data_IF_074641233410
#
_entry.id   IF_074641233410
#
_cell.length_a   1.000
_cell.length_b   1.000
_cell.length_c   1.000
_cell.angle_alpha   90.00
_cell.angle_beta   90.00
_cell.angle_gamma   90.00
#
_symmetry.space_group_name_H-M   'P 1'
#
loop_
_entity.id
_entity.type
_entity.pdbx_description
1 polymer ?
#
# COMPACT_ATOMS: atom_id res chain seq x y z
N UNK A 1 34.32 -40.11 31.56
CA UNK A 1 33.65 -38.32 32.35
C UNK A 1 35.04 -37.68 31.88
N UNK A 2 35.81 -37.89 32.43
CA UNK A 2 37.38 -36.72 31.98
C UNK A 2 37.37 -36.27 31.05
N UNK A 3 37.26 -37.10 30.14
CA UNK A 3 37.44 -36.68 28.39
C UNK A 3 35.97 -36.27 28.51
N UNK A 4 34.84 -36.12 28.59
CA UNK A 4 33.96 -35.17 28.49
C UNK A 4 33.84 -33.70 29.00
N UNK A 5 34.25 -33.41 30.21
CA UNK A 5 34.70 -32.48 31.06
C UNK A 5 35.70 -31.97 29.95
N UNK A 6 36.82 -32.16 29.19
CA UNK A 6 37.46 -31.68 28.35
C UNK A 6 37.16 -31.32 27.39
N UNK A 7 35.98 -32.22 26.70
CA UNK A 7 35.83 -31.59 25.19
C UNK A 7 34.51 -30.53 25.59
N UNK A 8 33.76 -30.34 26.94
CA UNK A 8 32.84 -29.55 26.89
C UNK A 8 33.63 -28.16 27.39
N UNK A 9 34.76 -28.21 28.20
CA UNK A 9 36.15 -26.61 28.18
C UNK A 9 36.42 -25.99 27.49
N UNK A 10 36.23 -26.88 25.90
CA UNK A 10 36.97 -26.61 24.22
C UNK A 10 35.71 -26.30 23.42
N UNK A 11 34.45 -26.18 24.02
CA UNK A 11 33.19 -25.53 23.31
C UNK A 11 32.98 -24.57 24.37
N UNK A 12 33.72 -24.28 25.70
CA UNK A 12 33.40 -22.85 25.97
C UNK A 12 34.02 -21.71 25.65
N UNK A 13 33.38 -20.24 25.28
CA UNK A 13 33.94 -19.09 24.85
C UNK A 13 35.39 -18.79 26.11
N UNK A 14 36.52 -19.00 25.19
CA UNK A 14 37.33 -18.27 26.29
C UNK A 14 37.44 -17.01 26.52
N UNK A 15 36.69 -15.85 25.75
CA UNK A 15 36.76 -15.07 25.90
C UNK A 15 35.31 -14.26 25.79
N UNK A 16 35.07 -13.33 26.93
CA UNK A 16 33.69 -12.84 27.36
C UNK A 16 33.19 -11.85 25.76
N UNK A 17 33.71 -11.50 25.43
CA UNK A 17 33.72 -10.67 23.93
C UNK A 17 33.00 -11.25 23.06
N UNK A 18 33.44 -12.61 22.91
CA UNK A 18 32.80 -13.40 22.00
C UNK A 18 30.83 -13.51 22.59
N UNK A 19 30.43 -13.52 23.63
CA UNK A 19 29.09 -13.53 23.49
C UNK A 19 28.49 -12.50 23.71
N UNK A 20 29.37 -11.29 24.42
CA UNK A 20 28.70 -9.97 25.21
C UNK A 20 28.41 -9.47 23.22
N UNK A 21 29.68 -9.29 22.42
CA UNK A 21 29.56 -8.48 21.27
C UNK A 21 28.07 -8.70 20.34
N UNK A 22 27.47 -10.34 19.84
CA UNK A 22 26.24 -10.50 19.41
C UNK A 22 25.22 -10.23 20.34
N UNK A 23 25.20 -10.76 21.36
CA UNK A 23 24.41 -10.14 21.92
C UNK A 23 23.65 -8.63 22.18
N UNK A 24 24.64 -8.06 22.42
CA UNK A 24 24.78 -6.38 21.99
C UNK A 24 24.21 -5.61 21.11
N UNK A 25 24.77 -6.45 20.03
CA UNK A 25 24.57 -5.55 18.59
C UNK A 25 23.23 -6.97 17.82
N UNK A 26 22.66 -7.59 18.50
CA UNK A 26 21.73 -8.12 18.38
C UNK A 26 20.28 -7.74 18.97
N UNK A 27 20.52 -7.13 20.33
CA UNK A 27 19.71 -6.46 20.83
C UNK A 27 19.35 -5.34 20.46
N UNK A 28 20.75 -4.54 19.98
CA UNK A 28 20.55 -3.51 19.26
C UNK A 28 19.75 -3.36 18.12
N UNK A 29 19.81 -4.62 16.82
CA UNK A 29 19.28 -4.50 16.08
C UNK A 29 17.53 -5.00 16.11
N UNK A 30 17.37 -5.55 17.22
CA UNK A 30 15.72 -5.87 17.44
C UNK A 30 15.41 -5.37 18.08
N UNK A 31 15.64 -3.82 18.74
CA UNK A 31 15.25 -2.70 19.11
C UNK A 31 15.03 -1.35 18.13
N UNK A 32 15.70 -1.89 16.61
CA UNK A 32 15.70 -0.97 15.87
C UNK A 32 14.45 -1.01 14.89
N UNK A 33 14.62 -2.42 14.71
CA UNK A 33 13.87 -3.38 14.16
C UNK A 33 12.20 -3.49 14.53
N UNK A 34 12.07 -2.82 15.43
CA UNK A 34 10.93 -3.19 16.54
C UNK A 34 10.25 -1.44 16.59
N UNK A 35 10.87 -0.30 16.68
CA UNK A 35 10.79 1.15 16.15
C UNK A 35 10.59 0.82 14.50
N UNK A 36 11.51 0.58 13.42
CA UNK A 36 11.34 0.59 12.40
C UNK A 36 9.62 0.21 11.91
N UNK A 37 8.94 -0.91 12.61
CA UNK A 37 7.85 -2.01 12.35
C UNK A 37 6.74 -0.98 12.80
N UNK A 38 6.94 -0.61 13.74
CA UNK A 38 6.48 0.76 14.49
C UNK A 38 5.87 1.77 13.45
N UNK A 39 7.29 2.57 12.94
CA UNK A 39 7.03 3.66 11.95
C UNK A 39 6.24 3.13 10.82
N UNK A 40 6.44 2.57 10.00
CA UNK A 40 6.21 1.89 8.97
C UNK A 40 4.55 1.24 9.19
N UNK A 41 3.78 0.88 10.63
CA UNK A 41 2.43 1.08 10.73
C UNK A 41 1.62 2.07 10.09
N UNK A 42 2.32 3.05 10.66
CA UNK A 42 1.59 4.48 10.39
C UNK A 42 0.99 4.75 9.00
N UNK A 43 1.58 4.90 8.00
CA UNK A 43 1.74 5.01 6.88
C UNK A 43 0.79 3.99 5.92
N UNK A 44 0.91 2.89 6.59
CA UNK A 44 0.04 1.58 6.06
C UNK A 44 -1.21 1.55 6.31
N UNK A 45 -1.87 1.89 7.41
CA UNK A 45 -2.99 2.37 8.29
C UNK A 45 -3.58 2.98 6.74
N UNK A 46 -2.85 4.60 7.02
CA UNK A 46 -3.50 5.94 6.55
C UNK A 46 -3.56 5.61 4.80
N UNK A 47 -2.52 4.58 3.57
CA UNK A 47 -2.81 4.03 2.72
C UNK A 47 -4.03 3.25 2.52
N UNK A 48 -3.95 2.32 3.47
CA UNK A 48 -5.03 1.25 3.70
C UNK A 48 -6.68 2.51 4.00
N UNK A 49 -6.69 3.35 4.43
CA UNK A 49 -7.91 4.08 5.10
C UNK A 49 -8.11 4.90 3.63
N UNK A 50 -7.05 5.15 2.79
CA UNK A 50 -7.35 5.94 1.38
C UNK A 50 -7.99 4.92 0.52
N UNK A 51 -7.31 3.87 0.16
CA UNK A 51 -7.80 2.62 -0.62
C UNK A 51 -8.96 2.48 -1.14
N UNK A 52 -9.53 1.87 0.86
CA UNK A 52 -11.04 1.65 1.17
C UNK A 52 -11.99 3.22 0.62
N UNK A 53 -11.86 4.03 0.96
CA UNK A 53 -12.67 5.25 0.17
C UNK A 53 -12.59 5.42 -0.99
N UNK A 54 -11.25 5.40 -1.60
CA UNK A 54 -11.19 5.25 -3.17
C UNK A 54 -11.84 4.38 -3.71
N UNK A 55 -12.37 3.15 -3.06
CA UNK A 55 -12.95 1.88 -3.96
C UNK A 55 -11.91 1.03 -4.27
N UNK A 56 -10.36 1.10 -4.14
CA UNK A 56 -9.81 0.40 -5.09
C UNK A 56 -9.28 -0.85 -4.19
N UNK A 57 -9.77 -0.92 -3.38
CA UNK A 57 -10.26 -2.16 -2.33
C UNK A 57 -11.52 -2.63 -2.25
N UNK A 58 -12.60 -3.55 -3.49
CA UNK A 58 -13.76 -3.68 -3.87
C UNK A 58 -14.34 -4.51 -2.45
N UNK A 59 -14.48 -3.61 -1.33
CA UNK A 59 -15.26 -4.15 -0.38
C UNK A 59 -17.05 -4.40 -0.38
N UNK A 60 -17.67 -3.25 -1.53
CA UNK A 60 -18.71 -3.16 -1.49
C UNK A 60 -19.56 -3.73 -3.23
N UNK A 61 -18.54 -3.54 -4.02
CA UNK A 61 -18.76 -3.92 -5.32
C UNK A 61 -18.49 -5.92 -5.54
N UNK A 62 -18.09 -6.32 -4.80
CA UNK A 62 -17.61 -7.85 -4.74
C UNK A 62 -18.76 -8.62 -4.17
N UNK A 63 -19.77 -8.98 -4.51
CA UNK A 63 -20.44 -10.40 -2.87
C UNK A 63 -19.94 -10.67 -2.40
N UNK A 64 -18.26 -11.52 -2.96
CA UNK A 64 -18.15 -12.49 -2.47
C UNK A 64 -17.24 -11.23 -1.01
N UNK A 65 -16.55 -11.07 -1.50
CA UNK A 65 -15.57 -9.26 -0.45
C UNK A 65 -16.59 -9.06 0.63
N UNK A 66 -17.52 -8.69 0.32
CA UNK A 66 -18.81 -7.94 1.23
C UNK A 66 -19.10 -8.67 2.67
N UNK A 67 -19.27 -10.18 2.62
CA UNK A 67 -19.29 -11.03 3.71
C UNK A 67 -17.90 -11.08 4.25
N UNK A 68 -17.03 -11.49 3.86
CA UNK A 68 -15.90 -11.10 3.89
C UNK A 68 -15.68 -10.30 5.55
N UNK A 69 -15.51 -8.76 5.08
CA UNK A 69 -15.07 -8.19 5.74
C UNK A 69 -16.21 -7.56 6.74
N UNK A 70 -17.29 -7.95 6.76
CA UNK A 70 -18.67 -7.43 7.38
C UNK A 70 -19.41 -8.30 8.64
N UNK A 71 -18.75 -9.88 8.40
CA UNK A 71 -18.91 -10.44 9.43
C UNK A 71 -17.87 -10.77 10.48
N UNK A 72 -17.86 -10.85 11.97
CA UNK A 72 -16.89 -11.08 12.66
C UNK A 72 -16.20 -9.86 13.48
N UNK A 73 -16.81 -8.68 13.76
CA UNK A 73 -16.31 -7.46 14.01
C UNK A 73 -15.60 -7.96 15.62
N UNK A 74 -16.26 -8.82 16.51
CA UNK A 74 -15.66 -9.33 17.56
C UNK A 74 -13.94 -9.70 17.58
N UNK A 75 -13.58 -10.01 16.21
CA UNK A 75 -12.46 -10.37 16.45
C UNK A 75 -10.89 -9.47 16.24
N UNK A 76 -11.54 -7.87 15.63
CA UNK A 76 -10.96 -6.50 16.00
C UNK A 76 -10.48 -6.49 17.37
N UNK A 77 -10.89 -6.89 18.26
CA UNK A 77 -10.23 -7.21 19.62
C UNK A 77 -8.96 -7.70 19.61
N UNK A 78 -8.78 -8.81 19.63
CA UNK A 78 -7.30 -9.58 19.26
C UNK A 78 -6.04 -8.66 18.70
N UNK A 79 -6.65 -7.72 17.60
CA UNK A 79 -5.47 -7.00 16.64
C UNK A 79 -4.85 -6.15 17.49
N UNK A 80 -5.30 -5.29 18.99
CA UNK A 80 -4.38 -4.98 19.98
C UNK A 80 -3.41 -5.50 20.49
N UNK A 81 -3.67 -6.71 20.97
CA UNK A 81 -2.58 -7.95 21.50
C UNK A 81 -1.53 -8.26 19.82
N UNK A 82 -2.15 -8.50 19.09
CA UNK A 82 -1.12 -8.40 17.54
C UNK A 82 0.12 -7.64 17.61
N UNK A 83 -0.79 -6.08 17.40
CA UNK A 83 -0.15 -5.00 17.37
C UNK A 83 1.13 -4.50 18.51
N UNK A 84 0.80 -5.46 19.75
CA UNK A 84 1.99 -5.77 20.65
C UNK A 84 3.05 -7.06 20.60
N UNK A 85 2.69 -7.54 20.49
CA UNK A 85 3.83 -9.08 20.29
C UNK A 85 3.97 -9.22 19.00
N UNK A 86 3.45 -8.67 17.79
CA UNK A 86 3.70 -8.88 16.29
C UNK A 86 5.62 -8.42 16.04
N UNK A 87 5.55 -6.96 16.25
CA UNK A 87 6.51 -6.64 16.31
C UNK A 87 7.98 -7.03 17.03
N UNK A 88 7.25 -7.14 18.66
CA UNK A 88 7.90 -8.21 19.59
C UNK A 88 9.00 -9.49 18.91
N UNK A 89 7.69 -10.31 19.18
CA UNK A 89 8.42 -11.48 18.09
C UNK A 89 9.08 -11.27 17.45
N UNK A 90 8.97 -10.10 16.08
CA UNK A 90 9.64 -10.19 14.71
C UNK A 90 11.14 -9.31 15.01
N UNK A 91 10.92 -8.86 16.13
CA UNK A 91 12.36 -8.16 16.31
C UNK A 91 13.28 -8.97 16.94
N UNK A 92 12.58 -9.63 17.91
CA UNK A 92 13.60 -10.87 18.92
C UNK A 92 13.61 -12.01 17.76
N UNK A 93 13.35 -12.62 16.52
CA UNK A 93 13.43 -13.49 15.54
C UNK A 93 14.92 -12.61 14.93
N UNK A 94 14.70 -11.60 14.28
CA UNK A 94 15.28 -10.44 13.36
C UNK A 94 16.97 -10.44 14.40
N UNK A 95 17.07 -9.67 15.31
CA UNK A 95 17.71 -9.84 16.48
C UNK A 95 18.78 -10.66 16.89
N UNK A 96 17.72 -11.82 17.50
CA UNK A 96 18.38 -13.30 17.22
C UNK A 96 19.17 -14.17 16.37
N UNK A 97 18.32 -13.99 15.11
CA UNK A 97 19.34 -14.25 14.15
C UNK A 97 20.44 -13.64 13.54
N UNK A 98 20.48 -12.30 13.37
CA UNK A 98 22.02 -11.54 13.27
C UNK A 98 22.93 -11.73 14.43
N UNK A 99 22.62 -11.72 15.60
CA UNK A 99 23.15 -12.02 16.98
C UNK A 99 23.80 -13.68 17.03
N UNK A 100 23.22 -14.59 16.28
CA UNK A 100 23.25 -16.34 16.06
C UNK A 100 24.56 -16.44 14.90
N UNK A 101 23.87 -15.27 14.07
CA UNK A 101 25.43 -15.38 12.66
C UNK A 101 26.65 -14.88 13.41
N UNK A 102 26.18 -13.92 14.40
CA UNK A 102 27.52 -12.63 14.30
C UNK A 102 28.54 -13.71 15.56
N UNK A 103 27.71 -14.21 16.82
CA UNK A 103 28.16 -15.51 17.28
C UNK A 103 28.83 -16.72 16.83
N UNK A 104 28.02 -17.53 15.64
CA UNK A 104 29.13 -18.37 15.08
C UNK A 104 30.24 -17.84 14.14
N UNK A 105 30.09 -15.94 13.25
CA UNK A 105 31.33 -15.70 13.09
C UNK A 105 32.16 -15.86 13.92
N UNK A 106 32.02 -15.47 15.31
CA UNK A 106 33.42 -15.01 16.52
C UNK A 106 33.58 -16.28 17.33
N UNK A 107 32.76 -17.11 17.13
CA UNK A 107 33.24 -18.52 18.45
C UNK A 107 34.29 -18.82 17.52
N UNK A 108 34.88 -19.31 18.88
CA UNK A 108 36.57 -20.11 18.12
C UNK A 108 36.83 -21.64 17.77
N UNK A 109 35.55 -21.98 17.76
CA UNK A 109 35.57 -23.68 17.02
C UNK A 109 35.43 -23.24 15.67
N UNK A 110 34.58 -22.19 15.25
CA UNK A 110 34.00 -22.01 13.65
C UNK A 110 34.80 -20.66 13.45
N UNK A 111 35.07 -20.29 13.97
CA UNK A 111 36.03 -18.96 13.27
C UNK A 111 36.82 -19.25 11.98
N UNK A 112 37.96 -20.27 12.09
CA UNK A 112 38.62 -20.61 11.27
C UNK A 112 37.69 -21.10 10.14
N UNK A 113 36.85 -21.98 9.98
CA UNK A 113 35.89 -22.45 9.10
C UNK A 113 35.40 -21.17 8.41
N UNK A 114 35.16 -20.12 9.13
CA UNK A 114 34.44 -18.59 8.73
C UNK A 114 35.47 -17.99 7.70
N UNK A 115 36.71 -17.94 8.67
CA UNK A 115 37.71 -17.42 7.82
C UNK A 115 37.72 -18.05 6.48
N UNK A 116 38.16 -19.35 5.94
CA UNK A 116 38.07 -19.87 4.85
C UNK A 116 36.91 -19.84 4.48
N UNK A 117 35.29 -19.71 4.87
CA UNK A 117 34.16 -19.40 3.85
C UNK A 117 34.47 -18.07 3.29
N UNK A 118 35.17 -16.80 4.26
CA UNK A 118 35.00 -15.38 3.41
C UNK A 118 35.88 -15.72 2.71
N UNK A 119 37.02 -16.13 2.82
CA UNK A 119 37.93 -16.50 1.58
C UNK A 119 37.22 -16.69 0.15
N UNK A 120 36.65 -17.79 0.45
CA UNK A 120 35.64 -18.79 -0.50
C UNK A 120 35.18 -17.41 -1.06
N UNK A 121 34.56 -17.05 -0.38
CA UNK A 121 33.22 -15.88 -0.99
C UNK A 121 33.64 -14.79 -1.98
N UNK A 122 34.41 -14.21 -0.91
CA UNK A 122 35.51 -13.43 -1.75
C UNK A 122 36.09 -13.89 -3.46
N UNK A 123 36.63 -15.23 -3.37
CA UNK A 123 37.13 -15.29 -4.47
C UNK A 123 35.80 -16.23 -5.61
N UNK A 124 34.68 -16.07 -4.98
CA UNK A 124 33.47 -16.38 -5.50
C UNK A 124 33.08 -14.78 -6.09
N UNK A 125 33.25 -13.95 -5.59
CA UNK A 125 32.67 -12.47 -5.30
C UNK A 125 33.19 -12.34 -6.91
N UNK A 126 34.87 -12.02 -6.81
CA UNK A 126 35.56 -11.36 -8.26
C UNK A 126 35.28 -12.60 -9.19
N UNK A 127 34.88 -13.72 -9.27
CA UNK A 127 34.47 -14.62 -10.81
C UNK A 127 33.12 -14.23 -11.04
N UNK A 128 32.45 -13.96 -9.99
CA UNK A 128 31.07 -13.56 -10.74
C UNK A 128 31.17 -11.85 -11.31
N UNK A 129 31.99 -11.30 -10.70
CA UNK A 129 32.09 -9.92 -11.18
C UNK A 129 33.10 -10.60 -12.74
N UNK A 130 34.40 -10.67 -12.95
CA UNK A 130 34.79 -11.49 -13.82
C UNK A 130 33.76 -11.87 -14.99
N UNK A 131 32.81 -12.43 -15.06
CA UNK A 131 31.71 -13.32 -15.49
C UNK A 131 30.67 -12.11 -15.77
N UNK A 132 30.39 -11.13 -15.32
CA UNK A 132 29.29 -10.18 -15.18
C UNK A 132 30.22 -9.14 -16.62
N UNK A 133 31.26 -9.24 -16.34
CA UNK A 133 32.35 -8.15 -17.68
C UNK A 133 32.32 -8.99 -18.63
N UNK A 134 32.63 -10.38 -18.62
CA UNK A 134 33.08 -11.30 -19.97
C UNK A 134 31.24 -11.27 -20.48
N UNK A 135 30.42 -10.94 -19.72
CA UNK A 135 28.74 -11.02 -20.18
C UNK A 135 29.00 -9.68 -21.06
N UNK A 136 29.39 -8.75 -20.72
CA UNK A 136 28.99 -7.29 -21.15
C UNK A 136 29.43 -7.21 -22.34
N UNK A 137 30.62 -7.62 -22.31
CA UNK A 137 31.92 -7.95 -23.77
C UNK A 137 31.41 -8.68 -24.76
N UNK A 138 30.75 -9.77 -24.45
CA UNK A 138 29.96 -10.85 -25.38
C UNK A 138 28.89 -9.99 -25.67
N UNK A 139 27.95 -9.28 -24.89
CA UNK A 139 26.63 -8.99 -25.60
C UNK A 139 27.19 -7.79 -26.42
N UNK A 140 27.90 -6.66 -26.14
CA UNK A 140 27.93 -5.77 -27.13
C UNK A 140 28.37 -6.00 -28.23
N UNK A 141 28.97 -7.00 -28.58
CA UNK A 141 29.56 -8.21 -29.90
C UNK A 141 28.53 -8.72 -30.78
N UNK A 142 27.78 -9.07 -29.81
CA UNK A 142 26.79 -10.28 -30.97
C UNK A 142 25.53 -9.97 -30.77
N UNK A 143 25.04 -8.82 -29.46
CA UNK A 143 23.97 -8.80 -29.78
C UNK A 143 23.81 -7.16 -29.89
N UNK A 144 22.77 -7.03 -31.20
CA UNK A 144 22.24 -5.62 -31.19
C UNK A 144 20.48 -5.59 -30.62
N UNK A 145 20.99 -4.84 -29.31
CA UNK A 145 19.44 -5.00 -29.01
C UNK A 145 19.01 -6.50 -28.73
N UNK A 146 17.73 -6.14 -28.84
CA UNK A 146 17.18 -7.87 -29.07
C UNK A 146 17.57 -8.98 -30.58
N UNK A 147 18.35 -8.44 -31.47
CA UNK A 147 18.89 -9.05 -32.56
C UNK A 147 20.05 -9.81 -32.43
N UNK A 148 20.18 -11.26 -32.86
CA UNK A 148 21.41 -11.63 -33.50
C UNK A 148 21.91 -11.80 -34.76
N UNK A 149 22.56 -10.66 -34.68
CA UNK A 149 23.82 -10.62 -36.43
C UNK A 149 23.98 -12.00 -36.86
N UNK A 150 24.64 -12.87 -36.09
CA UNK A 150 25.48 -13.97 -36.34
C UNK A 150 24.38 -15.21 -35.43
N UNK A 151 23.70 -15.61 -35.87
CA UNK A 151 22.84 -16.43 -34.85
C UNK A 151 23.91 -17.83 -34.54
N UNK A 152 24.65 -18.98 -35.39
CA UNK A 152 25.22 -19.35 -35.21
C UNK A 152 26.40 -19.16 -33.46
N UNK A 153 27.14 -17.98 -33.94
CA UNK A 153 28.15 -17.65 -32.79
C UNK A 153 27.30 -17.32 -31.32
N UNK A 154 26.06 -16.70 -31.50
CA UNK A 154 25.61 -16.46 -30.71
C UNK A 154 24.37 -17.44 -29.82
N UNK A 155 24.22 -18.64 -30.74
CA UNK A 155 23.73 -20.42 -30.09
C UNK A 155 24.89 -21.17 -29.32
N UNK A 156 26.12 -21.13 -29.56
CA UNK A 156 27.21 -21.61 -29.17
C UNK A 156 27.44 -20.75 -28.02
N UNK A 157 27.65 -19.59 -28.14
CA UNK A 157 28.31 -18.81 -26.58
C UNK A 157 27.14 -18.95 -25.64
N UNK A 158 25.71 -18.57 -26.21
CA UNK A 158 24.50 -19.07 -24.87
C UNK A 158 24.71 -20.22 -24.11
N UNK A 159 24.96 -21.47 -24.97
CA UNK A 159 25.09 -22.56 -24.81
C UNK A 159 25.98 -22.60 -23.30
N UNK A 160 26.98 -22.38 -23.65
CA UNK A 160 28.17 -22.42 -23.03
C UNK A 160 28.07 -21.38 -21.66
N UNK A 161 27.30 -20.28 -21.83
CA UNK A 161 27.10 -19.11 -20.57
C UNK A 161 25.96 -20.47 -20.09
N UNK A 162 25.06 -20.78 -20.33
CA UNK A 162 23.76 -21.36 -19.59
C UNK A 162 24.72 -22.49 -18.71
N UNK A 163 25.68 -23.98 -19.70
CA UNK A 163 26.27 -24.92 -18.99
C UNK A 163 26.85 -23.95 -17.46
N UNK A 164 27.57 -22.66 -17.87
CA UNK A 164 28.04 -21.80 -16.65
C UNK A 164 27.30 -21.28 -15.68
N UNK A 165 26.06 -21.12 -15.72
CA UNK A 165 24.68 -20.52 -15.33
C UNK A 165 24.11 -21.53 -14.60
N UNK A 166 24.44 -22.90 -14.63
CA UNK A 166 23.99 -24.07 -13.63
C UNK A 166 24.30 -24.43 -12.42
N UNK A 167 25.98 -23.76 -12.14
CA UNK A 167 26.32 -23.80 -10.90
C UNK A 167 26.21 -22.51 -10.50
N UNK A 168 26.15 -21.06 -10.77
CA UNK A 168 25.44 -20.20 -10.32
C UNK A 168 24.46 -20.53 -9.73
N UNK A 169 23.48 -21.07 -10.24
CA UNK A 169 21.86 -20.88 -10.18
C UNK A 169 21.73 -21.48 -8.62
N UNK A 170 22.52 -22.53 -8.48
CA UNK A 170 22.31 -23.13 -6.79
C UNK A 170 22.40 -21.65 -6.08
N UNK A 171 23.65 -21.30 -6.20
CA UNK A 171 24.09 -20.50 -5.27
C UNK A 171 22.85 -18.83 -5.09
N UNK A 172 22.12 -18.51 -6.29
CA UNK A 172 21.14 -17.79 -6.37
C UNK A 172 19.91 -18.11 -5.40
N UNK A 173 19.57 -19.61 -5.28
CA UNK A 173 18.77 -19.87 -4.78
C UNK A 173 18.84 -20.22 -3.51
N UNK A 174 20.27 -20.41 -3.16
CA UNK A 174 20.62 -20.00 -1.61
C UNK A 174 20.63 -18.50 -0.99
N UNK A 175 21.33 -17.28 -1.96
CA UNK A 175 20.92 -16.72 -1.26
C UNK A 175 19.18 -15.56 -1.33
N UNK A 176 18.14 -16.16 -2.31
CA UNK A 176 17.06 -15.92 -2.39
C UNK A 176 16.27 -16.50 -0.86
N UNK A 177 16.59 -18.14 -0.44
CA UNK A 177 16.19 -18.69 0.56
C UNK A 177 16.24 -17.80 1.81
N UNK A 178 17.92 -17.28 1.91
CA UNK A 178 18.35 -16.52 2.89
C UNK A 178 17.50 -15.34 3.41
N UNK A 179 17.21 -14.78 2.14
CA UNK A 179 16.33 -13.18 1.98
C UNK A 179 15.21 -13.36 1.97
N UNK A 180 14.11 -14.78 2.04
CA UNK A 180 13.04 -15.30 1.92
C UNK A 180 13.28 -15.32 3.23
N UNK A 181 13.93 -15.97 3.91
CA UNK A 181 13.63 -16.47 5.51
C UNK A 181 13.73 -14.92 6.59
N UNK A 182 14.77 -13.91 5.93
CA UNK A 182 14.75 -12.84 6.63
C UNK A 182 13.69 -11.66 6.77
N UNK A 183 13.31 -11.95 5.36
CA UNK A 183 11.82 -11.26 4.79
C UNK A 183 10.71 -11.40 5.68
N UNK A 184 10.67 -13.09 6.22
CA UNK A 184 9.29 -13.80 6.87
C UNK A 184 9.82 -13.55 8.46
N UNK A 185 10.96 -13.12 8.79
CA UNK A 185 11.05 -12.78 10.31
C UNK A 185 10.51 -11.01 10.14
N UNK A 186 11.29 -10.17 9.40
CA UNK A 186 10.32 -9.21 9.62
C UNK A 186 8.71 -9.16 9.08
N UNK A 187 8.13 -9.84 8.05
CA UNK A 187 6.82 -9.72 7.63
C UNK A 187 5.84 -10.80 8.57
N UNK A 188 6.37 -11.51 9.65
CA UNK A 188 5.78 -11.94 10.57
C UNK A 188 5.13 -10.70 11.48
N UNK A 189 5.70 -9.58 12.15
CA UNK A 189 5.49 -8.71 12.92
C UNK A 189 4.37 -7.98 12.78
N UNK A 190 3.92 -7.74 10.91
CA UNK A 190 3.58 -7.26 10.10
C UNK A 190 1.95 -7.64 10.23
N UNK A 191 0.77 -6.83 10.62
CA UNK A 191 -0.56 -7.49 10.76
C UNK A 191 -1.41 -6.70 9.41
N UNK A 192 -0.81 -5.43 8.85
CA UNK A 192 -1.48 -4.96 7.52
C UNK A 192 -1.05 -5.16 6.12
N UNK A 193 -0.21 -6.23 5.88
CA UNK A 193 0.56 -6.51 4.56
C UNK A 193 0.33 -7.90 4.57
N UNK A 194 -0.40 -8.89 3.83
CA UNK A 194 -0.52 -10.29 3.74
C UNK A 194 0.74 -10.67 3.30
N UNK A 195 1.21 -11.81 4.21
CA UNK A 195 2.45 -12.45 4.04
C UNK A 195 2.94 -13.50 2.63
N UNK A 196 1.50 -14.31 2.44
CA UNK A 196 1.45 -14.82 1.49
C UNK A 196 1.01 -14.16 0.32
N UNK A 197 1.15 -14.87 -0.97
CA UNK A 197 1.12 -14.44 -2.52
C UNK A 197 -0.04 -14.80 -2.46
N UNK A 198 -1.17 -13.80 -3.55
CA UNK A 198 -2.89 -13.69 -3.29
C UNK A 198 -3.08 -15.62 -4.02
N UNK A 199 -3.83 -16.06 -3.86
CA UNK A 199 -3.41 -17.52 -4.26
C UNK A 199 -3.18 -18.45 -3.20
N UNK A 200 -2.30 -17.70 -2.36
CA UNK A 200 -1.84 -18.76 -1.47
C UNK A 200 -2.09 -19.16 -0.43
N UNK A 201 -2.36 -20.22 0.51
CA UNK A 201 -2.98 -20.72 1.79
C UNK A 201 -4.57 -20.31 1.61
N UNK A 202 -5.30 -20.35 0.48
CA UNK A 202 -6.53 -20.50 0.73
C UNK A 202 -6.70 -21.87 -0.03
N UNK A 203 -5.79 -23.13 0.31
CA UNK A 203 -6.21 -24.08 -0.74
C UNK A 203 -7.52 -25.43 -0.69
N UNK A 204 -8.60 -24.72 -0.19
CA UNK A 204 -10.09 -25.31 -0.22
C UNK A 204 -11.18 -24.27 -0.41
N UNK A 205 -10.79 -22.84 -0.07
CA UNK A 205 -11.59 -21.65 -0.07
C UNK A 205 -12.01 -21.31 1.33
N UNK A 206 -12.38 -22.20 2.23
CA UNK A 206 -12.52 -22.21 3.29
C UNK A 206 -11.75 -21.43 4.59
N UNK A 207 -10.28 -21.73 4.48
CA UNK A 207 -8.99 -21.98 5.22
C UNK A 207 -8.19 -20.79 4.69
N UNK A 208 -8.12 -19.80 5.42
CA UNK A 208 -6.91 -18.57 5.29
C UNK A 208 -6.17 -18.98 6.26
N UNK A 209 -4.53 -19.41 5.83
CA UNK A 209 -3.49 -19.76 6.61
C UNK A 209 -3.12 -18.25 6.85
N UNK A 210 -3.38 -16.99 6.58
CA UNK A 210 -3.29 -15.34 7.20
C UNK A 210 -4.37 -15.03 6.94
N UNK A 211 -5.24 -15.05 8.05
CA UNK A 211 -5.86 -13.85 8.05
C UNK A 211 -5.89 -12.32 8.76
N UNK A 212 -5.03 -12.11 9.37
CA UNK A 212 -4.31 -10.93 10.25
C UNK A 212 -4.64 -9.88 9.10
N UNK A 213 -4.22 -9.59 8.28
CA UNK A 213 -5.04 -8.28 6.99
C UNK A 213 -6.08 -8.06 6.68
N UNK A 214 -7.27 -8.91 6.80
CA UNK A 214 -8.44 -8.94 6.79
C UNK A 214 -9.19 -8.47 7.93
N UNK A 215 -8.52 -9.10 9.39
CA UNK A 215 -8.78 -8.53 10.35
C UNK A 215 -8.39 -7.20 10.73
N UNK A 216 -7.63 -6.70 10.28
CA UNK A 216 -7.18 -5.28 10.01
C UNK A 216 -7.86 -4.52 8.92
N UNK A 217 -8.26 -4.90 8.09
CA UNK A 217 -9.13 -4.12 7.01
C UNK A 217 -10.54 -3.69 8.06
N UNK A 218 -11.08 -5.05 9.36
CA UNK A 218 -12.18 -5.09 9.46
C UNK A 218 -12.27 -3.71 10.52
N UNK A 219 -10.91 -3.46 11.07
CA UNK A 219 -11.22 -2.65 12.36
C UNK A 219 -11.40 -1.31 11.30
N UNK A 220 -10.31 -1.18 10.51
CA UNK A 220 -10.71 0.29 9.60
C UNK A 220 -12.01 0.11 9.32
N UNK A 221 -12.31 -0.69 8.88
CA UNK A 221 -13.91 -0.44 8.48
C UNK A 221 -15.06 -0.05 9.77
N UNK A 222 -14.62 -0.67 10.39
CA UNK A 222 -15.01 -0.44 11.82
C UNK A 222 -15.64 0.99 12.68
N UNK A 223 -13.88 1.34 12.31
CA UNK A 223 -13.69 2.97 12.38
C UNK A 223 -14.40 3.91 11.40
N UNK A 224 -14.30 3.53 10.34
CA UNK A 224 -14.54 4.72 9.31
C UNK A 224 -16.38 4.44 9.04
N UNK A 225 -17.06 3.35 9.80
CA UNK A 225 -18.47 2.98 9.77
C UNK A 225 -18.79 3.90 10.75
N UNK A 226 -18.46 3.89 12.40
CA UNK A 226 -18.73 5.32 13.23
C UNK A 226 -18.29 6.42 13.11
N UNK A 227 -17.19 6.89 12.26
CA UNK A 227 -16.57 7.82 12.31
C UNK A 227 -15.79 8.27 10.82
N UNK A 228 -16.90 8.26 9.85
CA UNK A 228 -16.91 8.99 8.18
C UNK A 228 -16.60 10.74 8.80
N UNK A 229 -15.23 11.14 8.32
CA UNK A 229 -15.09 12.31 8.14
C UNK A 229 -15.60 13.37 7.76
N UNK A 230 -16.37 12.36 6.26
CA UNK A 230 -17.43 13.07 5.82
C UNK A 230 -18.51 13.29 5.82
N UNK A 231 -19.02 12.45 6.54
CA UNK A 231 -20.64 12.20 7.13
C UNK A 231 -20.39 13.14 8.47
N UNK A 232 -19.97 12.88 9.17
CA UNK A 232 -19.61 14.05 10.36
C UNK A 232 -19.01 15.88 9.89
N UNK A 233 -18.41 15.46 8.73
CA UNK A 233 -18.85 16.95 8.51
C UNK A 233 -20.24 17.30 7.49
N UNK A 234 -20.81 16.62 7.15
CA UNK A 234 -22.07 17.33 6.32
C UNK A 234 -23.30 17.18 7.58
N UNK A 235 -23.23 15.79 8.81
CA UNK A 235 -23.65 16.14 9.98
C UNK A 235 -23.91 17.65 10.46
N UNK A 236 -22.49 17.76 10.53
CA UNK A 236 -21.81 19.92 11.49
C UNK A 236 -22.62 20.19 10.57
N UNK A 237 -22.71 20.39 9.34
CA UNK A 237 -23.21 21.04 7.95
C UNK A 237 -24.45 21.40 8.49
N UNK A 238 -25.53 20.15 8.51
CA UNK A 238 -26.87 19.97 8.73
C UNK A 238 -27.40 21.12 9.88
N UNK A 239 -26.66 20.57 11.52
CA UNK A 239 -26.71 21.28 12.21
C UNK A 239 -26.76 22.54 12.51
N UNK A 240 -25.46 22.90 11.88
CA UNK A 240 -25.60 24.67 11.52
C UNK A 240 -26.80 25.06 10.71
N UNK A 241 -27.29 24.50 9.61
CA UNK A 241 -28.66 24.90 9.24
C UNK A 241 -29.56 25.33 9.74
N UNK A 242 -29.62 24.23 10.65
CA UNK A 242 -30.70 23.90 11.55
C UNK A 242 -30.84 24.94 12.82
N UNK A 243 -29.88 24.96 13.29
CA UNK A 243 -29.45 26.09 13.97
C UNK A 243 -29.42 28.09 13.55
N UNK A 244 -28.89 27.86 12.39
CA UNK A 244 -29.50 29.37 11.68
C UNK A 244 -30.67 29.69 10.89
N UNK A 245 -31.50 28.73 10.65
CA UNK A 245 -32.56 28.71 9.92
C UNK A 245 -32.22 29.48 8.75
N UNK A 246 -32.82 30.32 8.20
CA UNK A 246 -32.54 31.16 7.09
C UNK A 246 -31.32 31.79 6.50
N UNK A 247 -31.22 32.29 7.63
CA UNK A 247 -29.39 32.78 7.77
C UNK A 247 -28.18 32.13 7.00
N UNK A 248 -28.98 30.95 7.44
CA UNK A 248 -27.44 29.64 6.61
C UNK A 248 -27.40 30.10 5.50
N UNK A 249 -28.51 30.96 4.82
CA UNK A 249 -28.75 30.86 2.89
C UNK A 249 -27.82 32.00 2.45
N UNK A 250 -27.34 32.78 3.54
CA UNK A 250 -26.90 34.25 3.36
C UNK A 250 -25.37 33.99 2.46
N UNK A 251 -24.77 35.31 2.29
CA UNK A 251 -23.31 34.91 2.15
C UNK A 251 -22.21 34.14 2.54
N UNK A 252 -22.38 34.70 4.17
CA UNK A 252 -21.53 33.46 4.97
C UNK A 252 -21.83 32.04 5.04
N UNK A 253 -22.90 31.48 4.59
CA UNK A 253 -23.06 30.03 4.38
C UNK A 253 -23.01 29.99 2.96
N UNK A 254 -22.95 30.37 2.03
CA UNK A 254 -22.32 30.51 0.86
C UNK A 254 -20.82 29.51 0.77
N UNK A 255 -20.10 30.30 1.56
CA UNK A 255 -18.26 30.57 2.13
C UNK A 255 -18.61 28.77 2.94
N UNK A 256 -19.61 28.35 3.56
CA UNK A 256 -19.30 27.09 3.77
C UNK A 256 -19.57 26.18 2.88
N UNK A 257 -20.21 26.07 2.13
CA UNK A 257 -21.20 25.58 1.10
C UNK A 257 -19.76 24.99 0.40
N UNK A 258 -18.90 26.40 0.32
CA UNK A 258 -17.97 26.18 -0.64
C UNK A 258 -16.88 25.04 0.07
N UNK A 259 -16.47 25.17 1.20
CA UNK A 259 -15.62 24.74 1.89
C UNK A 259 -15.78 23.71 1.83
N UNK A 260 -17.43 22.73 1.68
CA UNK A 260 -17.89 21.65 1.77
C UNK A 260 -17.81 21.16 0.54
N UNK A 261 -18.22 21.78 -0.66
CA UNK A 261 -18.15 21.22 -1.85
C UNK A 261 -16.39 20.79 -2.07
N UNK A 262 -15.72 21.66 -1.69
CA UNK A 262 -14.49 21.40 -2.15
C UNK A 262 -13.51 20.02 -1.39
N UNK A 263 -13.65 19.94 -0.39
CA UNK A 263 -13.52 18.61 0.89
C UNK A 263 -14.18 17.77 0.26
N UNK A 264 -15.64 17.60 0.04
CA UNK A 264 -16.59 16.09 -0.66
C UNK A 264 -15.95 15.77 -2.22
N UNK A 265 -16.00 16.78 -2.66
CA UNK A 265 -15.85 17.19 -4.17
C UNK A 265 -14.90 17.52 -4.81
N UNK A 266 -13.64 17.38 -4.23
CA UNK A 266 -12.60 18.24 -5.27
C UNK A 266 -12.43 18.37 -6.46
N UNK A 267 -12.85 17.55 -7.27
CA UNK A 267 -13.26 17.27 -8.50
C UNK A 267 -13.93 18.28 -8.90
N UNK A 268 -14.83 18.83 -8.49
CA UNK A 268 -15.85 20.05 -8.80
C UNK A 268 -15.92 21.31 -9.03
N UNK A 269 -14.05 21.76 -8.14
CA UNK A 269 -13.63 22.64 -8.44
C UNK A 269 -13.19 23.11 -9.51
N UNK A 270 -12.45 22.53 -10.38
CA UNK A 270 -12.23 22.14 -11.49
C UNK A 270 -13.51 22.46 -12.69
N UNK A 271 -14.81 22.13 -12.63
CA UNK A 271 -16.01 22.75 -13.54
C UNK A 271 -16.70 24.21 -13.07
N UNK A 272 -15.82 25.02 -11.80
CA UNK A 272 -16.89 25.87 -11.00
C UNK A 272 -15.83 27.01 -11.75
N UNK A 273 -14.56 26.60 -11.73
CA UNK A 273 -13.47 27.89 -12.37
C UNK A 273 -13.53 28.07 -13.73
N UNK A 274 -13.97 27.33 -14.64
CA UNK A 274 -14.31 26.85 -15.63
C UNK A 274 -15.59 28.33 -16.25
N UNK A 275 -16.82 28.17 -15.08
CA UNK A 275 -18.05 28.99 -15.68
C UNK A 275 -17.65 30.41 -15.18
N UNK A 276 -16.34 31.10 -14.89
CA UNK A 276 -16.24 32.30 -14.25
C UNK A 276 -15.63 32.95 -15.50
N UNK A 277 -14.54 31.77 -16.24
CA UNK A 277 -13.46 32.38 -16.99
C UNK A 277 -14.39 32.85 -18.33
N UNK A 278 -15.37 32.22 -18.42
CA UNK A 278 -15.95 31.76 -20.05
C UNK A 278 -17.42 33.26 -19.61
N UNK A 279 -17.66 33.65 -18.28
CA UNK A 279 -17.99 34.80 -18.01
C UNK A 279 -17.75 36.55 -18.61
N UNK A 280 -15.81 36.11 -18.48
CA UNK A 280 -15.09 37.27 -18.75
C UNK A 280 -14.87 37.64 -19.97
N UNK A 281 -15.13 36.67 -21.32
CA UNK A 281 -14.70 36.61 -22.73
C UNK A 281 -16.18 36.98 -23.06
N UNK A 282 -17.31 36.64 -22.87
CA UNK A 282 -18.62 37.00 -23.21
C UNK A 282 -18.72 37.73 -23.48
N UNK A 283 -17.98 39.21 -23.38
CA UNK A 283 -18.41 40.83 -23.90
C UNK A 283 -18.64 41.69 -22.59
N UNK A 284 -17.67 42.12 -21.91
CA UNK A 284 -17.22 42.78 -21.09
C UNK A 284 -15.84 43.85 -21.39
N UNK A 285 -16.19 44.68 -22.81
CA UNK A 285 -14.89 45.31 -22.91
C UNK A 285 -15.16 46.58 -21.76
N UNK A 286 -14.40 46.32 -20.64
CA UNK A 286 -15.17 47.59 -19.20
C UNK A 286 -13.51 48.16 -19.49
N UNK A 287 -12.92 48.46 -19.81
CA UNK A 287 -11.91 50.02 -19.60
C UNK A 287 -11.80 50.78 -18.55
N UNK A 288 -12.88 50.53 -17.35
CA UNK A 288 -12.81 51.88 -16.50
C UNK A 288 -13.07 50.79 -15.05
N UNK A 289 -12.67 49.50 -14.62
CA UNK A 289 -12.99 49.53 -13.38
C UNK A 289 -11.30 48.77 -12.96
N UNK A 290 -10.32 48.99 -12.77
CA UNK A 290 -9.31 48.26 -12.61
C UNK A 290 -8.83 48.95 -10.73
N UNK A 291 -9.34 49.69 -10.19
CA UNK A 291 -9.00 50.39 -9.16
C UNK A 291 -9.89 49.40 -7.69
N UNK A 292 -10.62 48.65 -8.07
CA UNK A 292 -11.01 48.36 -6.89
C UNK A 292 -11.68 46.82 -6.43
N UNK A 293 -10.92 45.62 -6.41
CA UNK A 293 -10.51 44.59 -6.12
C UNK A 293 -9.34 44.47 -4.45
N UNK A 294 -10.15 44.59 -3.92
CA UNK A 294 -9.36 44.57 -2.32
C UNK A 294 -9.70 43.27 -2.11
N UNK A 295 -8.40 42.25 -1.96
CA UNK A 295 -8.77 40.86 -1.61
C UNK A 295 -9.00 40.80 -0.38
N UNK A 296 -10.32 40.93 -0.02
CA UNK A 296 -10.71 41.28 1.84
C UNK A 296 -10.47 39.65 2.20
N UNK A 297 -9.32 39.74 2.60
CA UNK A 297 -8.38 38.92 3.80
C UNK A 297 -9.49 38.58 4.67
N UNK A 298 -9.64 36.97 4.72
CA UNK A 298 -10.50 36.47 5.80
C UNK A 298 -10.53 36.97 7.37
N UNK A 299 -9.51 37.59 7.72
CA UNK A 299 -9.15 38.36 8.64
C UNK A 299 -10.12 39.36 9.15
N UNK A 300 -10.97 39.92 8.48
CA UNK A 300 -11.94 40.85 8.54
C UNK A 300 -13.34 40.57 8.94
N UNK A 301 -13.58 39.45 8.61
CA UNK A 301 -15.21 38.66 8.75
C UNK A 301 -15.74 38.33 10.07
N UNK A 302 -14.39 38.19 11.56
CA UNK A 302 -15.36 38.26 12.74
C UNK A 302 -15.82 39.58 12.93
N UNK A 303 -17.22 39.76 12.84
CA UNK A 303 -17.57 40.84 13.60
C UNK A 303 -17.81 40.92 14.89
N UNK A 304 -16.90 42.21 15.86
CA UNK A 304 -16.59 42.23 17.18
C UNK A 304 -18.18 41.92 17.90
N UNK A 305 -18.35 41.15 19.17
CA UNK A 305 -19.26 40.77 19.72
C UNK A 305 -20.13 41.53 20.44
N UNK A 306 -21.46 41.24 19.44
CA UNK A 306 -22.73 42.14 19.36
C UNK A 306 -23.53 41.49 20.33
N UNK A 307 -23.61 41.44 21.37
CA UNK A 307 -25.03 40.30 22.51
C UNK A 307 -26.00 40.22 21.75
N UNK A 308 -26.02 38.56 21.51
CA UNK A 308 -27.46 37.88 21.44
C UNK A 308 -28.33 38.17 22.23
N UNK A 309 -29.07 39.13 22.41
CA UNK A 309 -30.17 39.32 23.68
C UNK A 309 -31.01 38.08 22.88
N UNK A 310 -30.95 37.00 23.54
CA UNK A 310 -32.14 35.79 23.38
C UNK A 310 -33.62 36.55 24.05
N UNK A 311 -34.71 36.70 23.15
CA UNK A 311 -35.79 37.10 23.25
C UNK A 311 -36.58 35.68 23.52
N UNK A 312 -37.35 36.13 25.22
CA UNK A 312 -37.84 34.55 25.17
C UNK A 312 -39.01 34.76 25.05
N UNK A 313 -39.82 34.06 23.97
CA UNK A 313 -40.95 33.92 23.31
C UNK A 313 -41.47 32.43 24.06
N UNK A 314 -42.51 32.91 24.93
CA UNK A 314 -44.04 32.17 25.43
C UNK A 314 -43.92 31.14 24.28
N UNK A 315 -44.79 29.57 24.23
CA UNK A 315 -45.41 29.05 24.05
C UNK A 315 -45.66 28.20 25.38
N UNK A 316 -46.62 28.39 25.96
CA UNK A 316 -47.91 27.97 26.80
C UNK A 316 -48.51 27.24 25.90
N UNK A 317 -49.32 25.85 26.37
CA UNK A 317 -50.15 25.24 25.81
C UNK A 317 -50.10 24.38 24.65
N UNK A 318 -49.72 23.54 24.66
CA UNK A 318 -51.18 22.12 24.17
C UNK A 318 -50.94 20.98 24.92
N UNK A 319 -51.26 20.02 25.70
CA UNK A 319 -51.82 19.01 26.15
C UNK A 319 -52.12 18.02 25.46
N UNK A 320 -51.91 16.38 25.93
CA UNK A 320 -53.29 15.82 25.62
C UNK A 320 -53.27 14.82 24.63
N UNK A 321 -52.96 13.91 24.14
CA UNK A 321 -53.83 12.50 24.50
C UNK A 321 -52.64 11.31 24.10
N UNK A 322 -52.92 10.12 25.15
CA UNK A 322 -53.88 8.98 25.14
C UNK A 322 -52.65 7.98 23.97
N UNK A 323 -52.16 7.03 24.22
CA UNK A 323 -52.43 6.12 25.20
C UNK A 323 -52.82 4.92 24.10
N UNK A 324 -52.58 3.81 23.77
CA UNK A 324 -53.24 3.17 23.85
C UNK A 324 -52.57 1.61 22.79
N UNK A 325 -52.38 0.46 23.74
CA UNK A 325 -51.71 -0.83 23.55
C UNK A 325 -51.67 -1.12 21.70
N UNK A 326 -50.88 -2.34 21.85
CA UNK A 326 -51.01 -3.88 21.62
C UNK A 326 -49.49 -4.38 21.34
N UNK A 327 -49.31 -5.94 21.49
CA UNK A 327 -48.58 -5.99 21.47
C UNK A 327 -47.92 -7.32 20.03
N UNK A 328 -46.74 -7.10 19.86
CA UNK A 328 -46.16 -7.26 19.01
C UNK A 328 -45.96 -9.59 19.18
N UNK A 329 -46.52 -9.95 17.81
CA UNK A 329 -46.54 -11.95 18.14
C UNK A 329 -44.83 -12.11 17.53
N UNK A 330 -45.07 -13.08 18.12
CA UNK A 330 -43.30 -14.16 18.52
C UNK A 330 -43.88 -14.73 16.64
N UNK A 331 -42.48 -14.82 15.91
CA UNK A 331 -42.65 -15.50 14.61
C UNK A 331 -41.89 -16.47 14.98
N UNK A 332 -42.45 -17.53 14.95
CA UNK A 332 -41.89 -18.93 14.66
C UNK A 332 -41.46 -18.84 13.50
N UNK A 333 -40.35 -19.81 12.87
CA UNK A 333 -39.72 -20.16 11.87
C UNK A 333 -38.71 -21.08 11.92
N UNK A 334 -39.31 -22.72 11.71
CA UNK A 334 -38.84 -23.48 11.92
C UNK A 334 -38.84 -23.78 10.06
N UNK A 335 -38.06 -24.74 9.70
CA UNK A 335 -38.02 -25.95 8.56
C UNK A 335 -37.57 -24.77 7.51
N UNK A 336 -36.49 -24.85 7.03
CA UNK A 336 -36.06 -25.30 5.08
C UNK A 336 -34.68 -25.98 5.31
N UNK A 337 -34.58 -27.35 5.66
CA UNK A 337 -33.51 -28.33 4.86
C UNK A 337 -33.59 -27.42 3.42
N UNK A 338 -32.22 -27.20 2.60
CA UNK A 338 -32.07 -27.09 1.72
C UNK A 338 -30.98 -27.89 0.95
N UNK A 339 -31.17 -29.27 0.46
CA UNK A 339 -29.85 -30.06 -0.34
C UNK A 339 -28.83 -29.30 -0.96
N UNK A 340 -28.15 -30.21 -0.44
CA UNK A 340 -26.39 -30.47 -1.77
C UNK A 340 -26.60 -30.52 -2.75
N UNK A 341 -26.43 -29.62 -3.37
CA UNK A 341 -25.83 -29.60 -4.86
C UNK A 341 -24.62 -29.41 -4.84
N UNK A 342 -24.06 -30.37 -5.98
CA UNK A 342 -22.21 -30.76 -6.30
C UNK A 342 -22.39 -29.55 -7.17
N UNK A 343 -20.72 -29.09 -6.53
CA UNK A 343 -20.23 -27.57 -7.37
C UNK A 343 -19.86 -28.59 -8.53
N UNK A 344 -20.19 -27.65 -9.81
CA UNK A 344 -19.98 -28.12 -11.34
C UNK A 344 -18.44 -26.77 -11.22
N UNK A 345 -17.61 -27.62 -12.37
CA UNK A 345 -16.16 -27.75 -12.57
C UNK A 345 -16.52 -25.87 -12.73
N UNK A 346 -15.82 -25.13 -12.30
CA UNK A 346 -15.51 -23.32 -12.61
C UNK A 346 -14.51 -23.76 -13.47
N UNK A 347 -14.70 -23.56 -14.93
CA UNK A 347 -13.85 -23.13 -15.76
C UNK A 347 -12.89 -21.96 -15.44
N UNK A 348 -11.69 -21.84 -15.57
CA UNK A 348 -11.30 -20.90 -14.97
C UNK A 348 -11.06 -19.54 -16.78
N UNK A 349 -12.72 -18.76 -16.15
CA UNK A 349 -12.85 -18.04 -17.19
C UNK A 349 -11.72 -16.81 -16.71
N UNK A 350 -11.11 -16.46 -17.89
CA UNK A 350 -9.69 -14.84 -17.23
C UNK A 350 -10.73 -13.58 -17.48
N UNK A 351 -10.66 -13.11 -16.19
CA UNK A 351 -11.33 -12.11 -15.95
C UNK A 351 -11.42 -10.95 -16.71
N UNK A 352 -12.29 -11.15 -17.50
CA UNK A 352 -12.40 -9.93 -18.56
C UNK A 352 -13.80 -9.33 -17.67
N UNK A 353 -13.64 -7.51 -18.11
CA UNK A 353 -15.40 -7.26 -17.78
C UNK A 353 -16.06 -7.87 -18.28
N UNK A 354 -17.56 -8.72 -17.80
CA UNK A 354 -18.63 -9.01 -18.30
C UNK A 354 -19.72 -8.28 -19.14
N UNK A 355 -19.16 -8.18 -20.46
CA UNK A 355 -20.60 -7.42 -21.30
C UNK A 355 -21.84 -7.92 -21.87
N UNK A 356 -22.67 -7.08 -21.34
CA UNK A 356 -24.66 -7.17 -21.07
C UNK A 356 -24.89 -7.42 -23.14
N UNK A 357 -24.08 -6.88 -23.91
CA UNK A 357 -24.11 -6.41 -25.12
C UNK A 357 -23.44 -6.57 -25.81
N UNK A 358 -23.31 -6.60 -27.29
CA UNK A 358 -22.57 -6.74 -28.46
C UNK A 358 -22.10 -5.35 -28.53
N UNK A 359 -22.87 -3.83 -28.38
CA UNK A 359 -22.83 -3.07 -28.41
C UNK A 359 -21.45 -1.97 -27.18
N UNK A 360 -22.10 -2.49 -26.17
CA UNK A 360 -21.10 -2.05 -24.78
C UNK A 360 -19.43 -2.51 -25.14
N UNK A 361 -19.64 -3.85 -26.03
CA UNK A 361 -17.99 -4.29 -26.00
C UNK A 361 -17.50 -3.70 -27.06
N UNK A 362 -17.69 -3.14 -28.13
CA UNK A 362 -17.85 -2.38 -28.99
C UNK A 362 -17.18 -1.15 -28.44
N UNK A 363 -17.88 -0.25 -27.54
CA UNK A 363 -17.81 1.26 -26.99
C UNK A 363 -16.36 0.49 -26.16
N UNK A 364 -16.37 -0.30 -25.18
CA UNK A 364 -15.36 -0.63 -24.78
C UNK A 364 -13.80 -0.96 -25.12
N UNK A 365 -13.74 -1.47 -26.57
CA UNK A 365 -12.84 -1.50 -27.58
C UNK A 365 -12.33 -1.16 -28.33
N UNK A 366 -12.85 0.04 -28.33
CA UNK A 366 -12.90 1.88 -29.14
C UNK A 366 -12.14 2.45 -28.45
N UNK A 367 -12.80 2.70 -26.52
CA UNK A 367 -12.14 3.32 -25.66
C UNK A 367 -10.78 2.83 -25.25
N UNK A 368 -10.58 1.44 -25.18
CA UNK A 368 -9.03 1.09 -25.07
C UNK A 368 -8.33 1.11 -25.52
N UNK A 369 -8.40 1.15 -27.26
CA UNK A 369 -7.90 1.15 -28.50
C UNK A 369 -7.33 3.18 -28.47
N UNK A 370 -8.09 3.83 -27.83
CA UNK A 370 -7.95 5.46 -27.93
C UNK A 370 -6.83 5.45 -26.59
N UNK A 371 -7.01 4.67 -25.47
CA UNK A 371 -6.18 5.02 -24.45
C UNK A 371 -4.76 4.85 -24.89
N UNK A 372 -4.94 3.54 -25.62
CA UNK A 372 -3.30 2.99 -26.31
C UNK A 372 -2.88 3.63 -27.40
N UNK A 373 -3.56 4.41 -27.88
CA UNK A 373 -2.93 5.76 -29.20
C UNK A 373 -2.46 6.63 -28.27
N UNK A 374 -2.79 7.26 -26.84
CA UNK A 374 -2.62 8.20 -26.32
C UNK A 374 -1.15 7.85 -25.78
N UNK A 375 -0.75 6.91 -25.15
CA UNK A 375 0.33 5.92 -24.84
C UNK A 375 1.24 5.49 -25.80
N UNK A 376 0.78 5.23 -27.08
CA UNK A 376 1.91 5.50 -28.10
C UNK A 376 2.10 6.50 -28.69
N UNK A 377 1.82 7.97 -28.27
CA UNK A 377 1.84 9.23 -28.73
C UNK A 377 2.85 9.86 -27.50
N UNK A 378 2.54 9.20 -26.71
CA UNK A 378 3.20 9.73 -25.65
C UNK A 378 4.67 9.42 -25.22
N UNK A 379 5.10 7.67 -25.68
CA UNK A 379 6.10 7.42 -25.82
C UNK A 379 7.05 7.59 -27.03
N UNK A 380 6.19 7.98 -27.96
CA UNK A 380 6.88 8.77 -29.08
C UNK A 380 7.54 9.73 -28.75
N UNK A 381 6.96 11.04 -27.62
CA UNK A 381 7.26 12.07 -27.04
C UNK A 381 8.49 11.97 -26.69
N UNK A 382 8.60 11.11 -25.57
CA UNK A 382 10.07 10.88 -24.65
C UNK A 382 11.03 10.39 -25.43
N UNK A 383 10.82 9.01 -26.55
CA UNK A 383 12.28 8.98 -27.16
C UNK A 383 12.27 9.97 -28.15
N UNK A 384 11.92 11.37 -28.64
CA UNK A 384 12.27 12.43 -28.98
C UNK A 384 13.04 13.56 -28.53
N UNK A 385 12.45 13.51 -27.36
CA UNK A 385 13.44 13.99 -26.43
C UNK A 385 14.66 13.76 -25.91
N UNK A 386 14.28 11.97 -25.71
CA UNK A 386 15.93 11.55 -25.96
C UNK A 386 17.17 11.43 -26.57
N UNK A 387 16.32 11.28 -27.99
CA UNK A 387 17.46 11.69 -28.97
C UNK A 387 17.74 12.82 -29.08
N UNK A 388 17.27 14.45 -28.75
CA UNK A 388 17.87 15.14 -28.43
C UNK A 388 18.61 15.64 -27.83
N UNK A 389 18.63 14.77 -26.42
CA UNK A 389 19.49 14.58 -25.35
C UNK A 389 20.75 13.80 -25.98
N UNK A 390 20.85 13.26 -26.15
CA UNK A 390 22.02 11.95 -27.16
C UNK A 390 22.45 13.42 -28.11
N UNK A 391 21.56 13.81 -28.85
CA UNK A 391 22.48 14.85 -30.38
C UNK A 391 23.35 16.12 -29.67
N UNK A 392 22.22 16.03 -28.18
CA UNK A 392 23.47 17.55 -27.73
C UNK A 392 24.53 16.77 -26.46
N UNK A 393 24.82 16.02 -26.04
CA UNK A 393 26.04 15.75 -25.83
C UNK A 393 26.63 15.20 -26.67
N UNK A 394 26.61 14.50 -27.79
CA UNK A 394 28.04 14.52 -29.23
C UNK A 394 28.36 16.07 -29.90
N UNK A 395 27.91 16.87 -29.57
CA UNK A 395 28.12 18.26 -29.93
C UNK A 395 28.80 19.32 -29.19
N UNK A 396 29.25 18.52 -27.81
CA UNK A 396 29.90 19.64 -26.91
C UNK A 396 31.17 19.30 -27.45
N UNK A 397 32.79 20.54 -27.64
CA UNK A 397 33.56 20.14 -27.82
C UNK A 397 34.54 19.60 -26.91
N UNK A 398 35.00 18.52 -27.60
CA UNK A 398 36.03 17.83 -26.70
C UNK A 398 36.99 19.07 -26.15
N UNK A 399 37.13 19.57 -24.82
CA UNK A 399 37.82 20.08 -23.92
C UNK A 399 39.44 18.95 -24.14
N UNK A 400 40.02 19.67 -24.84
CA UNK A 400 41.70 19.34 -24.42
C UNK A 400 42.29 19.53 -22.84
N UNK A 401 42.23 18.09 -22.20
CA UNK A 401 43.09 18.19 -21.06
C UNK A 401 44.72 17.91 -21.70
#
# INVERSE_FOLDING_TARGET
FVLLWQTMDTFYPKEQYMLVVPLAVGTGIAFLASVLLTVIYIPSVTSTTLKLRSGIIPTFRDAKSFGKHRFGAELVTILLGSMVWGPLISSILVGGLVGLVLFVLLWQVTEQFTLRFLVFLCGMTVVIIFRVLLLIAVRTKLYEAFYRPKPARANIITLALEAANFALSFGFIIVRSVKLLFISAFYIGRIDTPFLAPGVGNPWGYFELDNYPTIFTKDILAHEAHRHPFIEMLGTVYMLKLRHGDYFGSRAGSCWRLIFVFALMPWLSKYRLMTRANMRDEGMTIESERSSINFVSLRNLVPPDNEIQCRPDSRENAGKEAQDQSPVPANDSSVLDRNEGAPDEVDVETDGPSFSSAHEKAIWLEHKNAVLELEVKELKRKLLLLEMKVHRRSSLPQLKT
#
